data_IF_867246791346
#
_entry.id   IF_867246791346
#
_cell.length_a   1.000
_cell.length_b   1.000
_cell.length_c   1.000
_cell.angle_alpha   90.00
_cell.angle_beta   90.00
_cell.angle_gamma   90.00
#
_symmetry.space_group_name_H-M   'P 1'
#
loop_
_entity.id
_entity.type
_entity.pdbx_description
1 polymer ?
#
# COMPACT_ATOMS: atom_id res chain seq x y z
N UNK A 1 6.07 86.79 -2.22
CA UNK A 1 4.46 86.40 -1.31
C UNK A 1 5.19 84.44 -1.36
N UNK A 2 4.90 84.32 0.10
CA UNK A 2 4.39 82.84 0.27
C UNK A 2 5.10 81.54 -0.63
N UNK A 3 5.94 80.65 0.00
CA UNK A 3 6.16 79.68 0.30
C UNK A 3 6.92 78.65 -0.89
N UNK A 4 8.48 78.47 -1.33
CA UNK A 4 8.54 77.88 -1.18
C UNK A 4 8.51 75.97 -1.11
N UNK A 5 9.76 75.52 -1.97
CA UNK A 5 10.02 75.05 -2.98
C UNK A 5 10.00 73.44 -3.10
N UNK A 6 10.52 73.19 -4.29
CA UNK A 6 11.69 71.61 -4.18
C UNK A 6 11.05 70.52 -4.74
N UNK A 7 12.17 69.83 -6.05
CA UNK A 7 12.28 70.41 -7.18
C UNK A 7 12.41 68.64 -7.72
N UNK A 8 13.27 69.00 -8.82
CA UNK A 8 13.74 67.63 -9.71
C UNK A 8 12.97 66.74 -10.49
N UNK A 9 12.82 67.01 -11.57
CA UNK A 9 13.84 66.61 -12.75
C UNK A 9 14.57 65.37 -12.86
N UNK A 10 14.72 64.40 -13.92
CA UNK A 10 14.61 64.64 -15.39
C UNK A 10 14.14 63.19 -15.74
N UNK A 11 13.87 63.03 -16.81
CA UNK A 11 13.05 61.89 -17.77
C UNK A 11 14.57 61.37 -18.20
N UNK A 12 14.98 59.83 -18.63
CA UNK A 12 14.71 59.28 -19.80
C UNK A 12 13.99 58.20 -19.43
N UNK A 13 13.62 57.25 -20.74
CA UNK A 13 12.64 56.37 -21.34
C UNK A 13 13.60 54.95 -21.14
N UNK A 14 14.13 54.14 -21.20
CA UNK A 14 14.21 52.52 -21.60
C UNK A 14 13.45 51.48 -21.19
N UNK A 15 13.22 50.76 -22.32
CA UNK A 15 12.62 49.21 -21.68
C UNK A 15 13.52 48.64 -21.01
N UNK A 16 12.39 47.89 -19.72
CA UNK A 16 12.92 46.62 -19.27
C UNK A 16 11.96 45.31 -19.20
N UNK A 17 11.43 44.74 -19.84
CA UNK A 17 10.35 43.86 -19.99
C UNK A 17 10.52 43.58 -17.90
N UNK A 18 8.98 43.14 -17.84
CA UNK A 18 8.66 42.48 -16.49
C UNK A 18 8.75 41.24 -16.78
N UNK A 19 10.42 40.49 -16.28
CA UNK A 19 10.56 39.26 -15.54
C UNK A 19 9.19 38.95 -14.80
N UNK A 20 8.72 38.48 -14.76
CA UNK A 20 8.22 37.64 -13.93
C UNK A 20 9.27 36.76 -13.06
N UNK A 21 9.64 37.29 -12.10
CA UNK A 21 10.09 36.73 -10.77
C UNK A 21 9.00 35.37 -10.73
N UNK A 22 8.70 34.81 -11.18
CA UNK A 22 8.75 33.14 -10.82
C UNK A 22 9.73 32.85 -9.43
N UNK A 23 8.97 33.13 -8.51
CA UNK A 23 10.08 32.45 -7.52
C UNK A 23 9.76 30.87 -7.38
N UNK A 24 11.07 30.63 -8.14
CA UNK A 24 11.98 29.38 -8.29
C UNK A 24 12.15 28.79 -6.98
N UNK A 25 11.56 28.37 -5.60
CA UNK A 25 11.54 28.01 -4.32
C UNK A 25 12.01 26.60 -4.66
N UNK A 26 13.49 26.92 -4.86
CA UNK A 26 14.11 25.50 -4.84
C UNK A 26 13.26 24.00 -4.01
N UNK A 27 12.53 23.08 -4.41
CA UNK A 27 12.20 22.30 -4.13
C UNK A 27 13.49 21.22 -3.66
N UNK A 28 14.25 21.62 -2.68
CA UNK A 28 14.99 21.10 -1.76
C UNK A 28 14.04 19.62 -1.36
N UNK A 29 13.85 18.41 -2.25
CA UNK A 29 13.62 17.67 -1.53
C UNK A 29 14.24 17.11 -0.67
N UNK A 30 13.62 16.97 0.79
CA UNK A 30 14.45 16.24 2.26
C UNK A 30 14.47 15.39 1.85
N UNK A 31 15.74 15.13 1.76
CA UNK A 31 16.15 13.63 1.34
C UNK A 31 16.00 12.86 2.66
N UNK A 32 15.57 11.85 2.68
CA UNK A 32 14.97 10.68 3.71
C UNK A 32 16.50 10.26 4.11
N UNK A 33 16.78 10.44 5.28
CA UNK A 33 17.79 9.82 6.31
C UNK A 33 17.79 8.71 6.57
N UNK A 34 18.00 7.83 5.19
CA UNK A 34 17.98 6.30 5.49
C UNK A 34 18.99 5.84 6.73
N UNK A 35 19.99 6.48 7.14
CA UNK A 35 21.09 5.87 8.06
C UNK A 35 20.18 6.32 9.26
N UNK A 36 19.38 7.38 9.22
CA UNK A 36 18.69 7.47 11.01
C UNK A 36 17.67 6.15 11.18
N UNK A 37 16.44 6.39 10.08
CA UNK A 37 15.89 5.12 10.21
C UNK A 37 16.81 3.60 10.36
N UNK A 38 17.26 3.23 9.76
CA UNK A 38 18.60 1.98 9.84
C UNK A 38 18.66 1.43 11.70
N UNK A 39 19.27 2.78 12.03
CA UNK A 39 19.40 3.24 13.60
C UNK A 39 18.23 2.69 14.52
N UNK A 40 17.11 2.67 14.26
CA UNK A 40 15.93 1.79 14.42
C UNK A 40 15.31 0.85 13.88
N UNK A 41 16.21 0.38 13.50
CA UNK A 41 15.46 -0.82 13.56
C UNK A 41 15.90 -1.88 14.14
N UNK A 42 15.08 -2.66 14.41
CA UNK A 42 15.35 -3.81 15.28
C UNK A 42 15.54 -5.19 14.61
N UNK A 43 16.99 -5.57 14.74
CA UNK A 43 18.03 -6.54 14.21
C UNK A 43 17.81 -7.43 15.02
N UNK A 44 17.26 -9.18 14.64
CA UNK A 44 16.86 -9.90 15.57
C UNK A 44 18.20 -11.31 14.83
N UNK A 45 18.56 -12.04 15.79
CA UNK A 45 18.65 -13.73 15.20
C UNK A 45 17.79 -14.06 14.43
N UNK A 46 16.63 -14.18 15.41
CA UNK A 46 15.35 -14.97 14.72
C UNK A 46 14.55 -14.59 15.15
N UNK A 47 13.45 -15.11 14.01
CA UNK A 47 12.00 -14.71 14.21
C UNK A 47 11.55 -15.85 13.42
N UNK A 48 9.88 -15.41 13.47
CA UNK A 48 8.66 -16.51 12.86
C UNK A 48 8.16 -15.92 11.40
N UNK A 49 8.59 -16.14 10.44
CA UNK A 49 7.55 -16.11 9.42
C UNK A 49 6.47 -16.86 8.74
N UNK A 50 5.42 -15.93 8.51
CA UNK A 50 3.80 -16.78 8.92
C UNK A 50 3.57 -16.64 7.10
N UNK A 51 2.57 -17.57 6.65
CA UNK A 51 2.44 -17.55 5.57
C UNK A 51 1.06 -17.97 4.93
N UNK A 52 0.13 -17.55 4.53
CA UNK A 52 -1.28 -18.01 4.20
C UNK A 52 -1.12 -18.26 2.90
N UNK A 53 -1.72 -19.48 2.76
CA UNK A 53 -2.17 -20.48 1.69
C UNK A 53 -3.63 -20.36 1.51
N UNK A 54 -4.40 -19.46 0.43
CA UNK A 54 -5.52 -19.31 0.21
C UNK A 54 -5.77 -20.05 -1.10
N UNK A 55 -7.23 -20.29 -1.20
CA UNK A 55 -7.56 -21.04 -2.59
C UNK A 55 -9.33 -20.23 -2.56
N UNK A 56 -9.66 -20.11 -3.60
CA UNK A 56 -11.19 -19.98 -3.44
C UNK A 56 -12.09 -20.27 -4.46
N UNK A 57 -13.41 -20.54 -4.84
CA UNK A 57 -14.34 -20.77 -5.97
C UNK A 57 -15.41 -19.83 -5.44
N UNK A 58 -15.94 -19.48 -7.20
CA UNK A 58 -17.25 -19.16 -7.52
C UNK A 58 -17.55 -17.56 -6.57
N UNK A 59 -16.79 -17.31 -6.19
CA UNK A 59 -16.71 -15.91 -5.72
C UNK A 59 -15.25 -14.90 -6.10
N UNK A 60 -15.73 -13.54 -5.98
CA UNK A 60 -14.55 -12.44 -5.87
C UNK A 60 -14.06 -12.39 -4.26
N UNK A 61 -13.10 -12.18 -3.60
CA UNK A 61 -12.79 -11.58 -2.24
C UNK A 61 -12.08 -10.73 -2.01
N UNK A 62 -11.64 -10.48 -0.62
CA UNK A 62 -10.70 -9.84 -0.27
C UNK A 62 -10.69 -10.58 1.26
N UNK A 63 -8.86 -10.92 1.41
CA UNK A 63 -8.25 -11.16 2.56
C UNK A 63 -7.62 -10.08 3.60
N UNK A 64 -8.09 -10.10 4.48
CA UNK A 64 -7.41 -8.85 5.38
C UNK A 64 -7.07 -9.45 6.69
N UNK A 65 -5.64 -8.44 7.40
CA UNK A 65 -5.39 -9.05 8.48
C UNK A 65 -4.95 -7.57 8.89
N UNK A 66 -6.07 -7.76 10.32
CA UNK A 66 -6.04 -6.59 11.28
C UNK A 66 -7.00 -5.84 10.65
N UNK A 67 -7.68 -6.14 9.72
CA UNK A 67 -8.39 -4.89 8.86
C UNK A 67 -7.52 -4.12 7.72
N UNK A 68 -6.37 -5.06 7.17
CA UNK A 68 -5.72 -4.07 6.23
C UNK A 68 -5.73 -5.61 4.76
N UNK A 69 -6.08 -4.72 4.13
CA UNK A 69 -6.13 -5.64 2.72
C UNK A 69 -4.70 -6.71 2.46
N UNK A 70 -4.50 -7.94 2.77
CA UNK A 70 -3.36 -8.90 1.99
C UNK A 70 -3.80 -8.78 0.50
N UNK A 71 -4.76 -9.26 0.21
CA UNK A 71 -4.96 -9.15 -1.30
C UNK A 71 -6.29 -9.16 -1.39
N UNK A 72 -6.60 -8.68 -2.62
CA UNK A 72 -8.05 -8.35 -2.93
C UNK A 72 -8.19 -9.01 -4.12
N UNK A 73 -8.90 -9.81 -4.90
CA UNK A 73 -9.52 -9.98 -6.39
C UNK A 73 -10.98 -9.81 -6.65
N UNK A 74 -11.02 -9.37 -7.71
CA UNK A 74 -12.18 -9.08 -8.44
C UNK A 74 -11.98 -9.49 -9.65
N UNK A 75 -11.20 -10.52 -10.10
CA UNK A 75 -10.87 -10.78 -11.47
C UNK A 75 -11.54 -11.72 -12.16
N UNK A 76 -11.09 -12.27 -13.15
CA UNK A 76 -12.02 -14.14 -13.79
C UNK A 76 -11.16 -15.16 -13.40
N UNK A 77 -11.76 -16.65 -12.82
CA UNK A 77 -11.03 -17.56 -12.69
C UNK A 77 -10.83 -17.75 -11.21
N UNK A 78 -10.14 -18.71 -11.09
CA UNK A 78 -10.07 -19.08 -9.76
C UNK A 78 -8.32 -18.98 -9.69
N UNK A 79 -7.89 -18.50 -8.06
CA UNK A 79 -6.60 -18.55 -7.94
C UNK A 79 -6.32 -19.03 -6.29
N UNK A 80 -5.23 -19.78 -6.50
CA UNK A 80 -4.74 -20.74 -5.81
C UNK A 80 -3.36 -19.59 -5.19
N UNK A 81 -2.67 -19.35 -4.18
CA UNK A 81 -1.78 -18.41 -4.46
C UNK A 81 -1.38 -18.51 -2.66
N UNK A 82 -0.21 -17.74 -2.11
CA UNK A 82 0.66 -18.13 -0.52
C UNK A 82 0.93 -16.43 -1.19
N UNK A 83 0.60 -15.80 0.63
CA UNK A 83 1.41 -14.59 0.53
C UNK A 83 2.02 -14.58 2.37
N UNK A 84 2.76 -13.88 2.58
CA UNK A 84 3.19 -13.80 3.46
C UNK A 84 2.52 -12.42 4.25
N UNK A 85 2.31 -12.90 5.86
CA UNK A 85 1.55 -11.55 6.51
C UNK A 85 2.25 -11.25 7.73
N UNK A 86 3.17 -11.23 7.92
CA UNK A 86 4.22 -10.71 9.40
C UNK A 86 3.94 -9.03 9.29
N UNK A 87 3.86 -8.30 7.95
CA UNK A 87 3.86 -6.96 7.78
C UNK A 87 2.46 -6.65 8.44
N UNK A 88 1.54 -7.17 8.41
CA UNK A 88 0.43 -7.12 8.91
C UNK A 88 0.03 -7.11 10.26
N UNK A 89 0.76 -7.62 11.19
CA UNK A 89 0.68 -8.20 11.96
C UNK A 89 1.73 -7.19 13.41
N UNK A 90 1.30 -5.94 13.79
CA UNK A 90 1.63 -4.94 14.35
C UNK A 90 2.60 -5.20 15.69
N UNK A 91 2.01 -6.45 16.46
CA UNK A 91 2.75 -6.67 17.99
C UNK A 91 1.95 -7.80 18.07
N UNK A 92 2.98 -8.66 19.19
CA UNK A 92 2.35 -9.87 19.88
C UNK A 92 1.12 -9.41 20.12
N UNK A 93 0.46 -10.96 20.26
CA UNK A 93 -0.99 -10.89 20.79
C UNK A 93 -2.20 -11.45 19.84
N UNK A 94 -3.21 -11.03 19.86
CA UNK A 94 -4.46 -11.81 19.25
C UNK A 94 -4.15 -10.58 17.80
N UNK A 95 -4.35 -11.42 16.73
CA UNK A 95 -4.24 -10.98 15.19
C UNK A 95 -6.15 -11.52 14.64
N UNK A 96 -6.27 -11.11 13.84
CA UNK A 96 -7.53 -11.11 12.92
C UNK A 96 -7.06 -11.92 11.81
N UNK A 97 -7.73 -12.23 10.91
CA UNK A 97 -8.12 -13.03 9.50
C UNK A 97 -9.23 -12.34 8.90
N UNK A 98 -9.75 -11.19 7.96
CA UNK A 98 -10.96 -11.04 7.89
C UNK A 98 -10.99 -11.60 6.13
N UNK A 99 -12.13 -12.24 5.79
CA UNK A 99 -12.52 -12.89 4.38
C UNK A 99 -13.64 -11.67 4.24
N UNK A 100 -13.93 -11.06 3.32
CA UNK A 100 -15.20 -10.48 2.81
C UNK A 100 -15.02 -11.47 1.27
N UNK A 101 -16.46 -11.69 0.93
CA UNK A 101 -16.67 -12.46 0.05
C UNK A 101 -17.56 -11.78 -0.93
N UNK A 102 -17.63 -11.07 -2.46
CA UNK A 102 -18.68 -10.74 -3.25
C UNK A 102 -18.88 -11.50 -4.30
N UNK A 103 -20.14 -11.43 -5.36
CA UNK A 103 -20.43 -12.49 -6.04
C UNK A 103 -19.60 -12.26 -6.88
N UNK A 104 -18.80 -13.38 -7.72
CA UNK A 104 -18.14 -13.71 -8.85
C UNK A 104 -18.35 -12.97 -10.09
N UNK A 105 -17.19 -12.55 -10.61
CA UNK A 105 -16.81 -11.91 -12.36
C UNK A 105 -17.07 -13.14 -13.08
N UNK A 106 -17.69 -12.76 -14.16
CA UNK A 106 -18.25 -13.55 -14.97
C UNK A 106 -18.05 -13.64 -16.67
N UNK A 107 -17.63 -12.21 -16.82
CA UNK A 107 -17.10 -11.48 -17.40
C UNK A 107 -16.22 -10.37 -17.43
N UNK A 108 -15.56 -9.37 -18.51
CA UNK A 108 -14.72 -8.11 -18.14
C UNK A 108 -15.42 -7.08 -17.56
N UNK A 109 -17.18 -6.99 -17.48
CA UNK A 109 -17.97 -5.84 -17.03
C UNK A 109 -19.18 -6.72 -15.93
N UNK A 110 -19.56 -7.88 -15.85
CA UNK A 110 -20.24 -8.33 -14.97
C UNK A 110 -19.61 -9.60 -13.99
N UNK A 111 -20.66 -9.43 -13.21
CA UNK A 111 -20.90 -9.99 -11.64
C UNK A 111 -21.73 -11.07 -11.72
N UNK A 112 -21.91 -12.28 -10.96
CA UNK A 112 -23.38 -12.83 -10.55
C UNK A 112 -23.93 -11.44 -9.33
N UNK A 113 -24.96 -11.96 -9.73
CA UNK A 113 -26.13 -11.05 -8.72
C UNK A 113 -25.63 -11.24 -7.09
N UNK A 114 -25.55 -12.63 -6.67
CA UNK A 114 -25.32 -13.16 -5.61
C UNK A 114 -24.11 -13.86 -5.69
N UNK A 115 -23.83 -14.59 -4.41
CA UNK A 115 -22.61 -15.65 -3.76
C UNK A 115 -24.24 -16.29 -3.30
N UNK A 116 -23.46 -17.86 -3.45
CA UNK A 116 -24.23 -18.80 -3.71
C UNK A 116 -23.58 -20.34 -2.90
N UNK A 117 -24.22 -21.30 -2.05
CA UNK A 117 -24.09 -22.11 -1.86
C UNK A 117 -22.41 -23.02 -1.90
N UNK A 118 -21.63 -22.56 -3.69
CA UNK A 118 -20.63 -23.08 -3.90
C UNK A 118 -20.07 -22.08 -3.78
N UNK A 119 -20.24 -20.87 -3.43
CA UNK A 119 -19.38 -19.72 -2.96
C UNK A 119 -18.07 -20.22 -1.80
N UNK A 120 -17.15 -20.67 -1.93
CA UNK A 120 -16.22 -20.70 -0.79
C UNK A 120 -15.03 -19.60 -0.90
N UNK A 121 -14.19 -19.55 0.28
CA UNK A 121 -12.45 -19.16 0.41
C UNK A 121 -12.13 -20.36 1.10
N UNK A 122 -10.96 -20.88 1.24
CA UNK A 122 -10.56 -21.78 2.24
C UNK A 122 -9.04 -21.26 2.21
N UNK A 123 -8.63 -21.43 3.55
CA UNK A 123 -7.31 -20.69 3.77
C UNK A 123 -6.39 -21.67 4.90
N UNK A 124 -5.51 -21.73 5.02
CA UNK A 124 -4.41 -22.17 5.32
C UNK A 124 -2.91 -21.48 6.26
N UNK A 125 -2.75 -21.10 7.41
CA UNK A 125 -1.83 -20.32 7.95
C UNK A 125 -1.19 -21.36 8.68
N UNK A 126 0.43 -21.33 8.12
CA UNK A 126 1.47 -21.67 8.61
C UNK A 126 2.36 -20.33 8.91
N UNK A 127 3.44 -21.20 10.00
CA UNK A 127 4.40 -21.12 10.18
C UNK A 127 5.68 -21.51 10.52
N UNK A 128 6.87 -20.53 10.41
CA UNK A 128 8.49 -21.45 10.49
C UNK A 128 9.05 -20.33 11.12
N UNK A 129 10.36 -21.00 12.14
CA UNK A 129 11.19 -20.18 12.64
C UNK A 129 11.88 -19.76 11.28
N UNK A 130 12.48 -18.65 11.71
CA UNK A 130 13.77 -18.24 10.47
C UNK A 130 14.49 -17.46 11.29
N UNK A 131 16.18 -17.53 10.55
CA UNK A 131 17.26 -17.03 11.13
C UNK A 131 17.57 -16.42 9.98
N UNK A 132 19.01 -15.51 10.21
CA UNK A 132 20.08 -14.28 9.59
C UNK A 132 20.74 -16.03 8.71
N UNK A 133 20.59 -16.14 7.58
CA UNK A 133 20.78 -17.21 6.35
C UNK A 133 20.37 -18.64 6.60
N UNK A 134 19.19 -18.45 6.56
CA UNK A 134 18.08 -19.57 6.88
C UNK A 134 16.82 -19.61 6.12
N UNK A 135 17.15 -19.60 4.68
CA UNK A 135 15.79 -19.81 3.49
C UNK A 135 15.19 -20.96 3.54
N UNK A 136 14.31 -21.32 2.81
CA UNK A 136 13.00 -22.60 3.05
C UNK A 136 13.85 -23.54 3.80
N UNK A 137 15.06 -24.18 3.27
CA UNK A 137 16.37 -25.37 3.25
C UNK A 137 16.93 -24.75 4.09
N UNK A 138 16.77 -25.91 5.53
CA UNK A 138 18.08 -26.14 6.07
C UNK A 138 19.50 -26.07 5.82
N UNK A 139 20.87 -25.43 6.19
CA UNK A 139 22.17 -26.02 5.84
C UNK A 139 22.58 -27.57 5.20
N UNK A 140 21.46 -28.47 5.11
CA UNK A 140 21.55 -29.52 4.89
C UNK A 140 20.80 -30.02 3.37
N UNK A 141 20.00 -28.75 3.25
CA UNK A 141 19.36 -28.70 1.58
C UNK A 141 18.05 -29.99 2.19
N UNK A 142 17.93 -29.85 3.44
CA UNK A 142 15.99 -30.45 3.68
C UNK A 142 15.24 -29.46 3.77
N UNK A 143 14.18 -29.26 3.54
CA UNK A 143 12.82 -28.66 3.19
C UNK A 143 12.83 -28.55 4.61
N UNK A 144 12.15 -27.22 5.27
CA UNK A 144 11.66 -27.44 7.03
C UNK A 144 10.59 -27.37 7.26
N UNK A 145 9.98 -27.92 7.45
CA UNK A 145 8.79 -28.46 8.31
C UNK A 145 7.96 -27.05 8.85
N UNK A 146 6.84 -26.34 8.07
CA UNK A 146 5.91 -25.78 8.54
C UNK A 146 4.82 -25.78 9.70
N UNK A 147 5.01 -25.04 10.01
CA UNK A 147 3.81 -25.29 11.42
C UNK A 147 2.50 -24.99 10.91
N UNK A 148 1.56 -26.05 10.91
CA UNK A 148 0.07 -25.93 11.03
C UNK A 148 -0.40 -24.69 12.25
N UNK A 149 -0.56 -23.37 11.56
CA UNK A 149 -1.20 -22.79 12.51
C UNK A 149 -3.08 -22.71 12.86
N UNK A 150 -3.59 -22.69 11.49
CA UNK A 150 -4.90 -22.75 11.42
C UNK A 150 -4.94 -23.14 9.58
N UNK A 151 -6.52 -24.21 10.20
CA UNK A 151 -6.76 -24.52 8.71
C UNK A 151 -8.23 -23.90 8.58
N UNK A 152 -8.76 -23.02 7.69
CA UNK A 152 -10.38 -23.17 7.62
C UNK A 152 -11.05 -22.73 6.56
N UNK A 153 -12.06 -23.16 6.73
CA UNK A 153 -13.06 -22.84 5.01
C UNK A 153 -14.32 -22.09 5.58
N UNK A 154 -15.01 -21.26 4.58
CA UNK A 154 -16.18 -20.67 4.99
C UNK A 154 -17.11 -21.62 5.16
N UNK A 155 -18.09 -21.77 5.56
CA UNK A 155 -19.32 -22.21 5.90
C UNK A 155 -20.25 -22.06 4.57
N UNK A 156 -20.83 -22.90 4.06
CA UNK A 156 -21.63 -23.04 3.11
C UNK A 156 -22.62 -22.02 2.99
N UNK A 157 -23.15 -21.22 2.07
CA UNK A 157 -24.16 -20.05 2.82
C UNK A 157 -25.11 -21.32 2.10
N UNK A 158 -26.37 -20.58 3.27
CA UNK A 158 -27.90 -20.99 3.68
C UNK A 158 -28.73 -20.36 2.52
N UNK A 159 -28.29 -19.20 2.24
CA UNK A 159 -28.81 -18.78 1.21
C UNK A 159 -28.28 -17.96 0.03
N UNK A 160 -29.09 -17.78 -1.04
CA UNK A 160 -27.88 -16.48 -1.61
C UNK A 160 -27.50 -14.86 -1.24
N UNK A 161 -26.54 -14.39 -0.96
CA UNK A 161 -26.18 -13.37 -0.35
C UNK A 161 -25.25 -12.65 -1.32
N UNK A 162 -25.58 -10.89 -1.61
CA UNK A 162 -24.74 -9.86 -1.88
C UNK A 162 -23.44 -10.05 -1.34
N UNK A 163 -23.05 -10.36 -0.61
CA UNK A 163 -21.95 -9.91 0.66
C UNK A 163 -21.86 -11.34 1.34
N UNK A 164 -20.53 -11.36 1.64
CA UNK A 164 -20.33 -12.11 2.76
C UNK A 164 -19.08 -11.94 4.14
N UNK A 165 -18.86 -11.72 5.02
CA UNK A 165 -17.93 -11.70 5.91
C UNK A 165 -17.73 -12.75 6.89
N UNK A 166 -16.44 -13.37 7.20
CA UNK A 166 -16.26 -14.16 7.72
C UNK A 166 -14.68 -13.34 8.55
N UNK A 167 -14.88 -13.49 10.01
CA UNK A 167 -13.60 -13.15 11.13
C UNK A 167 -13.28 -14.17 11.51
N UNK A 168 -11.99 -14.17 11.65
CA UNK A 168 -10.95 -15.31 11.92
C UNK A 168 -9.78 -15.34 13.27
N UNK A 169 -10.21 -14.99 14.18
CA UNK A 169 -9.27 -14.74 15.34
C UNK A 169 -7.72 -15.81 15.52
N UNK A 170 -6.67 -15.39 15.68
CA UNK A 170 -5.77 -15.97 15.87
C UNK A 170 -4.69 -15.53 16.89
N UNK A 171 -3.76 -16.10 17.32
CA UNK A 171 -2.96 -15.67 18.39
C UNK A 171 -1.36 -16.03 18.00
N UNK A 172 -0.38 -14.79 18.04
CA UNK A 172 0.49 -14.98 18.17
C UNK A 172 1.72 -13.86 19.65
N UNK A 173 2.37 -15.20 19.74
CA UNK A 173 3.31 -15.17 21.01
C UNK A 173 4.33 -13.97 20.86
N UNK A 174 4.60 -13.00 21.78
CA UNK A 174 5.90 -12.72 21.89
C UNK A 174 7.26 -12.87 21.40
N UNK A 175 7.46 -14.37 21.36
CA UNK A 175 8.64 -15.21 20.60
C UNK A 175 8.85 -15.41 19.71
N UNK A 176 7.17 -15.06 18.95
CA UNK A 176 7.00 -15.37 17.58
C UNK A 176 7.56 -13.97 16.80
N UNK A 177 6.54 -13.13 17.03
CA UNK A 177 6.52 -11.25 16.65
C UNK A 177 7.45 -10.79 17.89
N UNK A 178 9.07 -10.35 17.54
CA UNK A 178 9.90 -9.97 17.81
C UNK A 178 9.86 -8.74 17.87
N UNK A 179 9.20 -8.07 17.16
CA UNK A 179 8.81 -6.19 17.05
C UNK A 179 7.29 -5.82 17.65
N UNK A 180 7.24 -4.76 17.22
CA UNK A 180 6.34 -3.87 17.90
C UNK A 180 6.47 -2.30 16.71
N UNK A 181 5.59 -2.49 15.78
CA UNK A 181 5.50 -1.62 14.87
C UNK A 181 4.37 -0.59 15.25
N UNK A 182 4.34 0.21 15.23
CA UNK A 182 3.08 1.59 15.26
C UNK A 182 2.39 1.40 14.34
N UNK A 183 2.68 1.42 13.28
CA UNK A 183 2.26 1.55 11.76
C UNK A 183 0.45 2.65 11.96
N UNK A 184 -0.42 2.05 11.40
CA UNK A 184 -1.60 1.97 11.22
C UNK A 184 -2.17 2.66 12.92
N UNK A 185 -2.33 1.97 13.89
CA UNK A 185 -2.53 1.80 14.72
C UNK A 185 -2.32 3.40 15.19
N UNK A 186 -1.48 3.60 15.63
CA UNK A 186 -1.00 5.41 16.01
C UNK A 186 -1.39 6.32 14.80
N UNK A 187 -2.51 6.13 13.66
CA UNK A 187 -3.14 6.58 13.06
C UNK A 187 -4.26 7.24 13.15
N UNK A 188 -4.55 8.66 12.54
CA UNK A 188 -5.58 9.44 12.66
C UNK A 188 -7.03 8.51 12.47
N UNK A 189 -8.27 8.56 13.10
CA UNK A 189 -9.30 8.17 12.37
C UNK A 189 -9.82 9.20 11.41
N UNK A 190 -10.17 8.99 10.09
CA UNK A 190 -10.12 9.18 8.90
C UNK A 190 -11.95 9.22 8.56
N UNK A 191 -11.85 10.45 8.29
CA UNK A 191 -13.67 11.10 8.00
C UNK A 191 -14.36 11.10 6.64
N UNK A 192 -14.67 10.48 6.04
CA UNK A 192 -15.26 10.22 4.67
C UNK A 192 -16.35 11.65 4.34
N UNK A 193 -15.57 12.67 3.84
CA UNK A 193 -16.05 14.20 3.32
C UNK A 193 -15.07 14.27 2.43
N UNK A 194 -15.73 15.50 1.25
CA UNK A 194 -15.07 16.18 0.45
C UNK A 194 -13.30 16.66 0.82
N UNK A 195 -13.34 17.01 1.64
CA UNK A 195 -11.60 17.54 2.28
C UNK A 195 -10.95 16.20 2.25
N UNK A 196 -11.01 15.22 2.87
CA UNK A 196 -10.32 13.52 2.70
C UNK A 196 -10.32 13.42 1.11
N UNK A 197 -11.43 13.42 0.64
CA UNK A 197 -11.23 12.76 -0.86
C UNK A 197 -10.80 13.70 -1.56
N UNK A 198 -10.94 14.90 -1.54
CA UNK A 198 -9.57 15.86 -2.47
C UNK A 198 -8.39 15.65 -2.33
N UNK A 199 -8.33 15.59 -0.85
CA UNK A 199 -6.38 15.39 -0.53
C UNK A 199 -5.72 14.07 -1.15
N UNK A 200 -7.06 12.99 -1.02
CA UNK A 200 -6.43 11.51 -1.26
C UNK A 200 -6.12 11.54 -2.68
N UNK A 201 -7.46 12.24 -3.83
CA UNK A 201 -7.09 12.40 -5.06
C UNK A 201 -5.55 13.34 -5.30
N UNK A 202 -5.37 14.31 -5.05
CA UNK A 202 -4.21 15.08 -5.09
C UNK A 202 -3.05 14.38 -5.10
N UNK A 203 -2.86 13.24 -3.92
CA UNK A 203 -2.04 12.68 -3.27
C UNK A 203 -1.77 11.32 -4.96
N UNK A 204 -2.88 11.12 -5.31
CA UNK A 204 -2.92 9.98 -6.68
C UNK A 204 -2.43 10.49 -7.83
N UNK A 205 -2.35 12.11 -8.23
CA UNK A 205 -1.77 13.42 -9.08
C UNK A 205 -0.23 13.16 -9.09
N UNK A 206 -0.26 13.65 -7.70
CA UNK A 206 1.22 13.67 -7.13
C UNK A 206 1.82 12.33 -7.54
N UNK A 207 1.57 11.32 -7.18
CA UNK A 207 2.13 10.35 -7.51
C UNK A 207 2.44 9.61 -8.97
N UNK A 208 1.47 10.02 -9.74
CA UNK A 208 1.16 10.12 -11.21
C UNK A 208 2.70 10.98 -11.61
N UNK A 209 2.32 12.20 -11.59
CA UNK A 209 3.03 13.39 -11.68
C UNK A 209 4.91 12.46 -11.38
N UNK A 210 4.95 12.11 -10.64
CA UNK A 210 6.30 11.47 -9.84
C UNK A 210 7.16 10.73 -11.54
N UNK A 211 5.91 9.42 -11.19
CA UNK A 211 5.82 8.40 -12.36
C UNK A 211 6.09 8.95 -13.57
N UNK A 212 5.45 9.95 -14.36
CA UNK A 212 5.62 10.46 -15.61
C UNK A 212 6.61 11.48 -15.97
N UNK A 213 7.20 12.29 -15.01
CA UNK A 213 8.45 12.81 -14.75
C UNK A 213 9.89 11.73 -14.61
N UNK A 214 9.71 10.54 -14.09
CA UNK A 214 10.75 9.67 -14.02
C UNK A 214 11.16 10.33 -12.48
N UNK A 215 11.05 11.08 -11.81
CA UNK A 215 11.27 11.56 -10.46
C UNK A 215 12.43 10.64 -9.33
N UNK A 216 13.19 10.04 -9.96
CA UNK A 216 13.27 8.82 -8.80
C UNK A 216 13.18 9.61 -7.22
N UNK A 217 13.65 10.93 -6.62
CA UNK A 217 14.24 11.60 -5.67
C UNK A 217 12.41 11.39 -4.82
N UNK A 218 11.67 11.51 -5.81
CA UNK A 218 10.24 12.11 -5.24
C UNK A 218 9.76 10.70 -5.12
N UNK A 219 9.86 9.64 -5.91
CA UNK A 219 9.27 8.17 -5.89
C UNK A 219 10.10 7.72 -4.86
N UNK A 220 11.15 7.46 -4.32
CA UNK A 220 11.77 7.23 -3.34
C UNK A 220 11.38 7.26 -1.98
N UNK A 221 11.18 9.18 -1.47
CA UNK A 221 10.64 9.89 -0.45
C UNK A 221 8.99 9.16 -0.39
N UNK A 222 8.39 8.92 -1.55
CA UNK A 222 7.11 8.54 -1.32
C UNK A 222 7.07 7.34 -0.59
N UNK A 223 7.81 6.18 -1.08
CA UNK A 223 7.96 4.50 -0.33
C UNK A 223 8.98 4.24 0.98
N UNK A 224 9.29 5.17 0.76
CA UNK A 224 10.50 4.93 2.44
C UNK A 224 10.23 4.34 3.50
N UNK A 225 9.36 5.20 3.89
CA UNK A 225 8.24 5.23 5.11
C UNK A 225 7.36 3.53 5.03
N UNK A 226 7.17 3.22 4.06
CA UNK A 226 6.31 1.74 3.90
C UNK A 226 7.36 0.97 3.87
N UNK A 227 8.46 0.81 2.85
CA UNK A 227 9.49 -0.41 2.55
C UNK A 227 10.26 0.06 4.64
N UNK A 228 10.37 0.92 5.03
CA UNK A 228 10.82 0.24 6.21
C UNK A 228 10.04 0.20 7.59
N UNK A 229 8.75 -0.06 7.18
CA UNK A 229 7.44 -0.55 8.07
C UNK A 229 7.88 -2.14 7.49
N UNK A 230 7.55 -2.37 6.33
CA UNK A 230 7.26 -3.84 5.68
C UNK A 230 8.48 -4.41 6.56
N UNK A 231 10.32 -4.01 6.70
CA UNK A 231 10.66 -4.72 6.98
C UNK A 231 11.12 -4.53 8.12
N UNK A 232 10.51 -4.08 9.12
CA UNK A 232 10.51 -4.19 10.68
C UNK A 232 9.77 -5.33 11.00
N UNK A 233 8.74 -5.84 9.86
CA UNK A 233 8.27 -6.83 10.42
C UNK A 233 8.96 -8.61 10.06
N UNK A 234 10.33 -8.23 9.52
CA UNK A 234 11.35 -9.47 9.32
C UNK A 234 12.19 -9.23 9.96
N UNK A 235 12.54 -8.99 11.17
CA UNK A 235 13.42 -8.65 12.22
C UNK A 235 14.63 -9.44 11.92
N UNK A 236 14.90 -10.53 11.74
CA UNK A 236 15.84 -11.28 11.00
C UNK A 236 16.89 -11.15 9.57
N UNK A 237 16.34 -10.18 8.91
CA UNK A 237 16.79 -9.40 7.74
C UNK A 237 16.13 -8.24 7.29
N UNK A 238 16.04 -7.26 8.32
CA UNK A 238 15.20 -6.01 8.39
C UNK A 238 16.39 -5.65 8.04
N UNK A 239 17.67 -5.12 7.65
CA UNK A 239 18.83 -4.49 7.48
C UNK A 239 19.03 -4.94 6.46
N UNK A 240 19.11 -5.80 5.81
CA UNK A 240 19.35 -6.70 4.45
C UNK A 240 18.52 -6.53 3.57
N UNK A 241 16.84 -6.56 4.23
CA UNK A 241 15.68 -5.96 2.90
C UNK A 241 16.00 -4.35 2.76
N UNK A 242 15.91 -3.89 3.63
CA UNK A 242 16.06 -1.93 3.61
C UNK A 242 17.16 -1.48 2.71
N UNK A 243 18.27 -2.26 2.89
CA UNK A 243 19.46 -2.32 1.92
C UNK A 243 19.26 -2.31 0.39
N UNK A 244 18.60 -3.89 0.62
CA UNK A 244 18.48 -3.96 -1.34
C UNK A 244 17.29 -3.80 -1.68
N UNK A 245 16.57 -3.10 -0.97
CA UNK A 245 14.62 -2.29 -1.32
C UNK A 245 15.63 -0.47 -1.99
N UNK A 246 16.25 -0.01 -1.12
CA UNK A 246 17.02 1.28 -1.20
C UNK A 246 17.95 1.27 -2.50
N UNK A 247 18.81 0.25 -2.50
CA UNK A 247 19.81 0.36 -3.69
C UNK A 247 18.95 -0.05 -5.22
N UNK A 248 17.96 -0.97 -4.80
CA UNK A 248 16.86 -1.14 -5.82
C UNK A 248 16.23 -0.15 -6.21
N UNK A 249 15.72 0.80 -5.43
CA UNK A 249 15.17 2.39 -5.63
C UNK A 249 15.74 3.16 -6.27
N UNK A 250 17.36 3.37 -5.89
CA UNK A 250 18.08 4.25 -6.42
C UNK A 250 18.71 3.75 -7.62
N UNK A 251 18.49 2.17 -7.85
CA UNK A 251 19.65 2.34 -8.89
C UNK A 251 18.70 1.73 -10.23
N UNK A 252 17.43 1.17 -9.91
CA UNK A 252 16.89 0.97 -11.31
C UNK A 252 15.84 1.88 -11.33
N UNK A 253 15.54 2.46 -13.28
CA UNK A 253 14.56 3.29 -13.44
C UNK A 253 13.34 3.29 -13.06
N UNK A 254 12.25 4.01 -12.93
CA UNK A 254 11.14 3.83 -13.34
C UNK A 254 10.65 3.59 -14.16
N UNK A 255 9.78 1.97 -13.98
CA UNK A 255 9.50 1.67 -15.57
C UNK A 255 9.09 2.48 -16.54
N UNK A 256 9.93 2.88 -17.53
CA UNK A 256 8.90 3.56 -18.54
C UNK A 256 7.54 3.17 -18.82
N UNK A 257 6.41 4.50 -18.62
CA UNK A 257 5.52 4.11 -19.63
C UNK A 257 4.74 4.15 -20.80
N UNK A 258 4.20 3.58 -21.51
CA UNK A 258 4.19 3.79 -22.75
C UNK A 258 2.64 4.42 -22.67
N UNK A 259 1.92 4.03 -21.82
CA UNK A 259 0.72 4.96 -21.52
C UNK A 259 0.37 5.18 -19.89
N UNK A 260 -0.20 6.42 -19.13
CA UNK A 260 -0.56 6.05 -18.41
C UNK A 260 -2.01 6.49 -18.07
N UNK A 261 -2.87 6.12 -17.47
CA UNK A 261 -4.31 5.81 -17.83
C UNK A 261 -4.84 7.39 -16.29
N UNK A 262 -5.79 7.80 -16.71
CA UNK A 262 -6.17 9.18 -16.24
C UNK A 262 -7.14 8.71 -15.12
N UNK A 263 -6.77 8.84 -14.17
CA UNK A 263 -7.20 8.77 -13.09
C UNK A 263 -8.88 9.63 -12.82
N UNK A 264 -10.35 8.64 -13.05
CA UNK A 264 -11.55 9.06 -13.52
C UNK A 264 -11.89 9.00 -11.92
N UNK A 265 -12.17 10.46 -12.12
CA UNK A 265 -12.70 11.08 -10.89
C UNK A 265 -14.57 10.07 -10.29
N UNK A 266 -15.02 10.44 -11.67
CA UNK A 266 -16.71 9.83 -11.55
C UNK A 266 -16.33 8.08 -11.39
N UNK A 267 -15.60 7.61 -11.39
CA UNK A 267 -15.08 6.28 -11.21
C UNK A 267 -14.63 5.41 -10.12
N UNK A 268 -13.57 6.33 -9.39
CA UNK A 268 -12.91 6.22 -8.44
C UNK A 268 -13.52 7.08 -6.78
N UNK A 269 -13.20 5.93 -6.07
CA UNK A 269 -13.91 5.76 -4.88
C UNK A 269 -12.95 5.84 -3.90
N UNK A 270 -13.33 6.17 -2.62
CA UNK A 270 -12.55 5.85 -1.29
C UNK A 270 -13.08 4.48 -0.79
N UNK A 271 -11.68 3.89 -0.22
CA UNK A 271 -12.03 2.54 0.44
C UNK A 271 -11.70 2.77 1.76
N UNK A 272 -11.80 2.25 3.13
CA UNK A 272 -11.11 2.28 4.24
C UNK A 272 -11.43 0.83 4.52
N UNK A 273 -10.27 1.26 5.52
CA UNK A 273 -9.03 -0.31 6.07
C UNK A 273 -8.40 0.43 7.77
N UNK A 274 -8.44 -0.79 8.37
CA UNK A 274 -7.23 -0.45 9.12
C UNK A 274 -8.12 0.38 10.82
N UNK A 275 -9.60 -0.04 10.48
CA UNK A 275 -10.63 0.41 11.63
C UNK A 275 -11.20 1.98 11.33
N UNK A 276 -10.90 2.42 10.15
CA UNK A 276 -11.32 3.76 9.31
C UNK A 276 -9.70 4.35 9.58
N UNK A 277 -8.90 4.13 9.85
CA UNK A 277 -7.41 4.83 9.31
C UNK A 277 -6.61 5.01 8.41
N UNK A 278 -7.28 3.80 7.59
CA UNK A 278 -6.27 3.73 6.58
C UNK A 278 -7.07 3.85 4.88
N UNK A 279 -7.09 4.95 4.40
CA UNK A 279 -7.46 5.06 2.96
C UNK A 279 -6.81 4.57 1.75
N UNK A 280 -7.52 4.18 0.74
CA UNK A 280 -7.55 3.70 -1.06
C UNK A 280 -8.05 4.18 -1.72
N UNK A 281 -7.66 4.42 -2.93
CA UNK A 281 -8.50 4.53 -4.38
C UNK A 281 -8.93 3.37 -4.80
N UNK A 282 -10.53 3.40 -5.07
CA UNK A 282 -10.77 1.94 -5.88
C UNK A 282 -11.50 2.25 -6.75
N UNK A 283 -11.32 1.71 -8.28
CA UNK A 283 -12.06 2.12 -8.86
C UNK A 283 -13.59 1.35 -9.26
N UNK A 284 -14.52 1.83 -9.68
CA UNK A 284 -16.09 1.54 -9.77
C UNK A 284 -16.43 1.34 -11.46
N UNK A 285 -15.29 1.19 -12.32
CA UNK A 285 -15.53 0.89 -13.48
C UNK A 285 -15.60 -0.77 -13.54
N UNK A 286 -16.62 -1.58 -13.96
CA UNK A 286 -16.66 -3.09 -13.85
C UNK A 286 -14.92 -3.66 -14.83
N UNK A 287 -14.40 -3.14 -15.37
CA UNK A 287 -13.31 -3.59 -15.71
C UNK A 287 -12.09 -3.25 -14.94
N UNK A 288 -12.39 -2.54 -13.94
CA UNK A 288 -11.02 -2.30 -12.99
C UNK A 288 -11.75 -2.34 -11.44
N UNK A 289 -12.77 -3.10 -11.64
CA UNK A 289 -13.46 -2.83 -10.16
C UNK A 289 -12.87 -3.00 -8.92
N UNK A 290 -12.76 -2.23 -7.77
CA UNK A 290 -11.98 -2.74 -6.48
C UNK A 290 -10.70 -2.74 -7.16
N UNK A 291 -10.13 -2.39 -7.56
CA UNK A 291 -8.39 -1.93 -8.08
C UNK A 291 -8.14 -0.84 -8.27
N UNK A 292 -6.58 -0.45 -8.02
CA UNK A 292 -6.58 0.83 -8.08
C UNK A 292 -6.25 1.59 -9.44
N UNK A 293 -7.02 3.14 -9.59
CA UNK A 293 -7.53 3.61 -10.58
C UNK A 293 -6.33 4.15 -11.09
N UNK A 294 -4.86 3.76 -10.78
CA UNK A 294 -4.01 4.43 -11.34
C UNK A 294 -3.33 3.46 -11.49
N UNK A 295 -3.13 3.42 -13.26
CA UNK A 295 -2.70 2.27 -14.13
C UNK A 295 -2.24 2.62 -14.76
N UNK A 296 -0.87 1.74 -15.34
CA UNK A 296 0.25 1.93 -16.49
C UNK A 296 0.27 1.09 -17.32
N UNK A 297 0.62 1.45 -17.80
CA UNK A 297 1.30 0.49 -19.35
C UNK A 297 2.48 0.24 -19.62
N UNK A 298 3.17 -0.80 -19.06
CA UNK A 298 4.73 -0.51 -19.85
C UNK A 298 5.22 -0.29 -20.73
N UNK A 299 6.39 0.71 -21.49
CA UNK A 299 6.92 0.01 -22.92
C UNK A 299 7.01 -1.18 -23.68
N UNK A 300 8.01 -2.18 -22.38
CA UNK A 300 8.32 -3.42 -22.31
C UNK A 300 7.30 -4.60 -21.91
N UNK A 301 6.17 -4.28 -21.50
CA UNK A 301 5.20 -5.34 -20.94
C UNK A 301 3.97 -4.84 -21.69
N UNK A 302 2.73 -5.86 -22.31
CA UNK A 302 1.56 -5.97 -22.72
C UNK A 302 0.42 -5.89 -21.17
N UNK A 303 0.82 -6.39 -20.09
CA UNK A 303 0.00 -6.16 -18.92
C UNK A 303 0.24 -4.64 -18.29
N UNK A 304 -1.23 -3.98 -18.13
CA UNK A 304 -1.26 -3.20 -17.22
C UNK A 304 -0.79 -3.27 -15.58
N UNK A 305 0.25 -2.14 -15.39
CA UNK A 305 0.33 -2.62 -13.61
C UNK A 305 -0.56 -1.32 -12.97
N UNK A 306 -1.68 -1.90 -11.70
CA UNK A 306 -1.77 -0.69 -11.37
C UNK A 306 -1.46 -1.08 -9.64
N UNK A 307 -1.12 0.23 -9.43
CA UNK A 307 -0.47 1.25 -8.74
C UNK A 307 -1.00 0.88 -6.97
N UNK A 308 -1.48 0.10 -6.50
CA UNK A 308 -2.01 -0.18 -5.18
C UNK A 308 -0.81 0.12 -4.07
N UNK A 309 -1.75 1.28 -3.49
CA UNK A 309 -0.73 2.24 -2.09
C UNK A 309 -1.66 2.27 -1.18
N UNK A 310 -1.64 2.38 0.43
CA UNK A 310 -2.71 2.54 1.02
C UNK A 310 -1.86 3.64 1.44
N UNK A 311 -2.55 4.53 2.51
CA UNK A 311 -2.52 6.32 2.84
C UNK A 311 -3.11 5.75 4.44
N UNK A 312 -2.20 6.84 5.14
CA UNK A 312 -2.85 7.41 6.67
C UNK A 312 -2.21 8.25 6.79
N UNK A 313 -2.76 9.30 8.35
CA UNK A 313 -2.14 9.99 8.62
C UNK A 313 -2.08 10.10 10.38
N UNK A 314 -0.62 9.75 10.20
CA UNK A 314 -0.10 9.79 11.60
C UNK A 314 -0.44 10.17 12.66
N UNK A 315 -0.41 10.00 13.93
CA UNK A 315 -0.79 10.95 14.69
C UNK A 315 0.28 12.36 14.91
N UNK A 316 -0.77 13.33 15.00
CA UNK A 316 0.21 14.41 15.08
C UNK A 316 0.40 15.08 13.94
N UNK A 317 0.28 14.42 12.86
CA UNK A 317 0.58 15.02 11.14
C UNK A 317 -0.66 14.76 10.54
N UNK A 318 -0.60 16.10 9.93
CA UNK A 318 -1.84 16.59 9.09
C UNK A 318 -1.84 15.95 7.44
N UNK A 319 -0.81 15.36 7.07
CA UNK A 319 -0.49 14.73 6.02
C UNK A 319 -0.72 13.57 5.33
N UNK A 320 -1.29 13.26 4.59
CA UNK A 320 -1.23 11.44 3.78
C UNK A 320 0.32 11.54 3.67
N UNK A 321 0.46 9.86 3.88
CA UNK A 321 1.34 9.41 3.82
C UNK A 321 1.23 7.68 3.45
N UNK A 322 2.22 6.90 2.55
CA UNK A 322 1.88 5.70 2.44
C UNK A 322 2.29 4.86 3.30
N UNK A 323 1.75 3.60 3.71
CA UNK A 323 1.63 2.55 4.18
C UNK A 323 1.57 1.86 3.58
N UNK A 324 2.11 0.18 4.20
CA UNK A 324 2.11 -1.04 3.61
C UNK A 324 0.97 -1.45 3.12
#
# INVERSE_FOLDING_TARGET
MKNKPIYKILLLTSLVGFTLQSCAQDKKSQKIDISQMEKDIIQKEFGHSYRLKYEHSNCSYEILINDVPLITFYGLGERSTTAYINQYMLKPGKQEITIRMYPKKTDDTKFNETLDSTSFVKLKLDKIKMGSQEWEFSKEGKARDWEEVLVYQTPKLEKDAPFAEFKIPFEASKQELTWEIKGWSESQALVNNEALKKEVFDFYKNFQQVIENQDKNAYMNLLAHSIFEEASADSWESKAFIKDAMEELANKPISKQKFLFPINENTAALKFYGNGRVVTLVSKDPRSFGYSPLVAKGEKSNFPIAYTFYLHKPKGSNKLEIIR
#
